data_IF_654711393486
#
_entry.id   IF_654711393486
#
_cell.length_a   1.000
_cell.length_b   1.000
_cell.length_c   1.000
_cell.angle_alpha   90.00
_cell.angle_beta   90.00
_cell.angle_gamma   90.00
#
_symmetry.space_group_name_H-M   'P 1'
#
loop_
_entity.id
_entity.type
_entity.pdbx_description
1 polymer ?
#
# COMPACT_ATOMS: atom_id res chain seq x y z
N UNK A 1 24.24 21.46 -2.91
CA UNK A 1 23.29 22.45 -2.64
C UNK A 1 22.13 21.32 -1.32
N UNK A 2 21.72 21.94 -0.02
CA UNK A 2 21.12 21.28 0.66
C UNK A 2 19.67 21.66 0.38
N UNK A 3 18.96 20.77 0.14
CA UNK A 3 17.31 21.33 -0.06
C UNK A 3 16.99 21.85 1.58
N UNK A 4 16.81 23.04 1.36
CA UNK A 4 16.10 23.74 2.32
C UNK A 4 14.59 23.78 2.45
N UNK A 5 14.41 22.33 3.60
CA UNK A 5 12.75 22.70 3.26
C UNK A 5 11.98 23.77 4.13
N UNK A 6 11.18 24.28 3.16
CA UNK A 6 10.76 25.33 3.88
C UNK A 6 8.90 25.22 3.59
N UNK A 7 8.47 25.49 4.98
CA UNK A 7 6.78 25.57 4.83
C UNK A 7 6.54 26.57 4.37
N UNK A 8 5.43 26.70 3.32
CA UNK A 8 4.68 28.31 2.84
C UNK A 8 4.12 29.18 3.78
N UNK A 9 3.29 28.56 4.97
CA UNK A 9 3.23 29.32 6.26
C UNK A 9 4.41 29.67 7.07
N UNK A 10 5.04 29.44 7.11
CA UNK A 10 6.68 30.05 8.05
C UNK A 10 7.36 31.26 6.62
N UNK A 11 7.02 31.47 5.52
CA UNK A 11 7.38 32.20 5.02
C UNK A 11 6.38 33.36 5.05
N UNK A 12 5.35 32.88 4.55
CA UNK A 12 4.28 34.43 5.10
C UNK A 12 4.29 34.59 6.75
N UNK A 13 4.62 33.79 7.56
CA UNK A 13 4.85 34.56 9.09
C UNK A 13 6.17 35.61 9.06
N UNK A 14 7.22 35.38 8.31
CA UNK A 14 8.06 35.74 7.75
C UNK A 14 7.76 37.17 6.97
N UNK A 15 7.23 37.38 6.61
CA UNK A 15 6.42 38.41 5.47
C UNK A 15 5.68 39.20 6.27
N UNK A 16 4.84 38.97 6.99
CA UNK A 16 3.97 39.78 7.93
C UNK A 16 5.05 40.53 9.20
N UNK A 17 5.82 39.46 9.84
CA UNK A 17 7.01 40.14 10.37
C UNK A 17 7.99 41.38 9.77
N UNK A 18 8.04 41.28 8.74
CA UNK A 18 8.73 42.30 7.54
C UNK A 18 8.03 43.86 7.40
N UNK A 19 6.65 43.08 7.19
CA UNK A 19 5.88 44.35 6.91
C UNK A 19 5.30 45.03 8.56
N UNK A 20 5.20 44.46 9.29
CA UNK A 20 4.77 45.20 10.83
C UNK A 20 6.39 46.15 10.85
N UNK A 21 7.96 45.54 10.79
CA UNK A 21 9.08 46.37 11.50
C UNK A 21 8.84 47.63 9.79
N UNK A 22 8.75 47.08 8.49
CA UNK A 22 8.20 48.09 7.84
C UNK A 22 7.71 49.67 8.22
N UNK A 23 6.19 49.07 8.58
CA UNK A 23 5.43 50.10 9.46
C UNK A 23 5.97 50.58 10.53
N UNK A 24 6.53 50.35 11.55
CA UNK A 24 7.42 50.55 12.52
C UNK A 24 8.81 51.30 12.04
N UNK A 25 9.12 50.92 11.34
CA UNK A 25 10.32 51.89 11.19
C UNK A 25 9.93 53.73 10.64
N UNK A 26 8.67 53.44 9.93
CA UNK A 26 8.05 54.31 8.97
C UNK A 26 7.38 55.45 10.25
N UNK A 27 7.29 54.52 11.12
CA UNK A 27 6.69 55.94 12.50
C UNK A 27 7.67 56.79 13.55
N UNK A 28 9.09 56.35 13.12
CA UNK A 28 9.83 56.66 14.00
C UNK A 28 9.96 58.19 13.85
N UNK A 29 10.23 58.72 12.60
CA UNK A 29 10.24 60.25 12.36
C UNK A 29 9.52 61.22 12.82
N UNK A 30 8.44 60.65 12.77
CA UNK A 30 6.84 61.16 13.04
C UNK A 30 6.65 61.15 14.24
N UNK A 31 7.22 59.95 15.24
CA UNK A 31 7.42 59.65 16.68
C UNK A 31 7.96 60.85 17.53
N UNK A 32 9.64 60.88 16.29
CA UNK A 32 10.55 62.00 16.77
C UNK A 32 10.56 63.41 16.45
N UNK A 33 9.72 63.84 15.55
CA UNK A 33 8.92 65.26 15.50
C UNK A 33 8.55 65.37 16.61
N UNK A 34 7.33 64.73 17.42
CA UNK A 34 6.44 64.68 17.96
C UNK A 34 7.60 65.26 19.17
N UNK A 35 8.09 65.28 19.86
CA UNK A 35 9.72 64.81 20.73
C UNK A 35 10.23 66.07 20.90
N UNK A 36 10.45 66.60 19.59
CA UNK A 36 11.20 67.80 19.04
C UNK A 36 10.50 69.23 19.63
N UNK A 37 8.85 69.11 19.53
CA UNK A 37 7.95 70.32 19.70
C UNK A 37 7.94 69.90 21.16
N UNK A 38 7.77 68.66 22.38
CA UNK A 38 7.38 68.84 23.54
C UNK A 38 8.63 69.80 23.85
N UNK A 39 10.09 69.17 23.52
CA UNK A 39 11.22 69.82 24.02
C UNK A 39 11.29 71.75 23.93
N UNK A 40 10.79 71.94 22.54
CA UNK A 40 10.31 73.42 22.00
C UNK A 40 9.80 73.73 22.98
N UNK A 41 8.29 73.29 23.24
CA UNK A 41 7.32 73.70 24.65
C UNK A 41 7.51 73.88 26.05
N UNK A 42 7.94 72.68 26.16
CA UNK A 42 8.89 72.81 27.77
C UNK A 42 10.23 73.99 28.15
N UNK A 43 10.93 74.08 27.18
CA UNK A 43 12.30 75.10 27.23
C UNK A 43 12.28 76.41 26.82
N UNK A 44 11.39 76.78 25.69
CA UNK A 44 10.93 78.13 25.62
C UNK A 44 11.92 78.83 24.65
N UNK A 45 12.44 79.80 24.53
CA UNK A 45 13.39 80.15 24.05
C UNK A 45 14.75 79.76 23.95
N UNK A 46 15.22 78.73 25.56
CA UNK A 46 16.39 78.84 25.57
C UNK A 46 16.49 77.03 25.13
N UNK A 47 15.23 76.26 24.35
CA UNK A 47 15.79 74.62 24.16
C UNK A 47 15.28 75.06 22.72
N UNK A 48 14.87 76.10 21.94
CA UNK A 48 14.83 76.07 20.77
C UNK A 48 16.36 75.61 20.20
N UNK A 49 17.66 76.24 20.31
CA UNK A 49 18.79 75.55 19.88
C UNK A 49 18.71 74.03 19.91
N UNK A 50 18.62 74.00 20.42
CA UNK A 50 19.09 72.36 21.07
C UNK A 50 17.66 71.18 19.98
N UNK A 51 16.62 71.65 20.01
CA UNK A 51 14.78 71.37 19.29
C UNK A 51 15.60 71.64 17.57
N UNK A 52 16.19 72.72 17.25
CA UNK A 52 16.56 73.09 15.91
C UNK A 52 17.85 72.09 15.26
N UNK A 53 18.57 71.36 16.28
CA UNK A 53 19.55 70.51 15.88
C UNK A 53 19.42 69.45 15.98
N UNK A 54 18.72 68.55 16.68
CA UNK A 54 18.00 67.62 16.44
C UNK A 54 17.14 67.13 15.86
N UNK A 55 16.29 68.59 15.13
CA UNK A 55 15.38 68.60 13.96
C UNK A 55 16.84 68.18 12.79
N UNK A 56 17.84 68.85 12.73
CA UNK A 56 18.57 69.06 11.53
C UNK A 56 19.13 67.62 11.71
N UNK A 57 19.66 66.96 12.82
CA UNK A 57 20.44 65.64 13.09
C UNK A 57 19.23 64.72 12.23
N UNK A 58 17.87 64.78 12.85
CA UNK A 58 16.58 63.81 12.20
C UNK A 58 16.45 63.82 10.48
N UNK A 59 16.56 65.29 9.82
CA UNK A 59 16.28 65.08 8.43
C UNK A 59 17.12 65.10 7.96
N UNK A 60 18.85 64.80 8.39
CA UNK A 60 19.68 64.02 7.08
C UNK A 60 19.76 62.49 7.48
N UNK A 61 18.99 61.61 8.51
CA UNK A 61 19.02 60.95 8.74
C UNK A 61 17.67 59.84 7.66
N UNK A 62 16.62 60.84 7.92
CA UNK A 62 15.59 60.17 7.11
C UNK A 62 15.52 59.70 5.78
N UNK A 63 15.99 60.36 5.09
CA UNK A 63 16.53 59.09 3.60
C UNK A 63 16.62 57.94 4.25
N UNK A 64 17.61 57.50 4.71
CA UNK A 64 18.25 56.31 5.78
C UNK A 64 17.05 55.22 6.54
N UNK A 65 16.50 56.18 7.05
CA UNK A 65 15.15 55.69 7.72
C UNK A 65 14.05 54.69 6.78
N UNK A 66 13.98 55.67 5.85
CA UNK A 66 12.98 55.57 4.98
C UNK A 66 13.40 54.79 3.76
N UNK A 67 14.64 54.71 3.43
CA UNK A 67 14.63 53.38 2.79
C UNK A 67 15.31 52.31 3.52
N UNK A 68 15.40 51.84 4.70
CA UNK A 68 15.22 50.78 5.74
C UNK A 68 13.96 50.28 5.69
N UNK A 69 12.52 50.87 5.60
CA UNK A 69 11.32 50.97 5.83
C UNK A 69 11.02 49.84 4.23
N UNK A 70 11.39 50.95 3.50
CA UNK A 70 11.21 50.29 2.15
C UNK A 70 12.04 48.72 1.81
N UNK A 71 13.00 48.65 2.18
CA UNK A 71 13.58 47.34 2.21
C UNK A 71 12.88 46.13 2.91
N UNK A 72 12.59 46.26 4.47
CA UNK A 72 11.43 45.09 4.83
C UNK A 72 10.01 44.83 4.17
N UNK A 73 9.61 46.18 3.57
CA UNK A 73 8.26 46.02 2.76
C UNK A 73 8.73 44.71 1.70
N UNK A 74 10.24 45.42 0.77
CA UNK A 74 10.76 44.63 -0.54
C UNK A 74 10.94 43.17 0.15
N UNK A 75 11.33 43.21 1.14
CA UNK A 75 11.66 41.66 1.76
C UNK A 75 10.15 40.76 2.33
N UNK A 76 9.58 41.32 3.12
CA UNK A 76 8.10 40.94 2.91
C UNK A 76 6.88 40.31 1.53
N UNK A 77 7.63 41.59 0.59
CA UNK A 77 6.93 40.99 -0.91
C UNK A 77 7.79 40.04 -1.70
N UNK A 78 8.58 39.65 -1.20
CA UNK A 78 9.68 38.60 -1.56
C UNK A 78 9.11 37.70 -1.40
N UNK A 79 9.01 37.12 0.63
CA UNK A 79 8.63 36.04 1.20
C UNK A 79 7.43 35.64 1.02
N UNK A 80 6.35 36.88 0.76
CA UNK A 80 5.21 36.52 0.16
C UNK A 80 4.71 35.72 -1.81
N UNK A 81 5.82 36.05 -2.17
CA UNK A 81 5.81 35.55 -3.61
C UNK A 81 6.83 34.26 -3.94
N UNK A 82 8.09 33.83 -2.79
CA UNK A 82 8.32 32.70 -2.52
C UNK A 82 7.17 31.86 -2.07
N UNK A 83 6.41 31.72 -1.14
CA UNK A 83 5.17 31.38 -0.51
C UNK A 83 4.35 31.03 -1.77
N UNK A 84 3.54 31.44 -2.17
CA UNK A 84 2.95 31.49 -3.49
C UNK A 84 3.49 30.53 -4.93
N UNK A 85 4.99 30.64 -5.39
CA UNK A 85 5.73 30.07 -5.77
C UNK A 85 5.52 28.47 -5.29
N UNK A 86 6.24 28.31 -4.15
CA UNK A 86 6.31 26.56 -3.25
C UNK A 86 4.44 26.30 -3.53
N UNK A 87 3.47 27.06 -3.29
CA UNK A 87 2.31 26.36 -3.49
C UNK A 87 1.39 26.11 -4.79
N UNK A 88 2.20 26.68 -5.84
CA UNK A 88 1.71 26.47 -7.02
C UNK A 88 2.77 25.41 -7.83
N UNK A 89 3.66 25.23 -7.24
CA UNK A 89 4.64 24.09 -7.39
C UNK A 89 4.20 22.80 -7.10
N UNK A 90 3.58 23.24 -5.66
CA UNK A 90 3.20 21.67 -5.27
C UNK A 90 1.82 21.31 -6.12
N UNK A 91 1.10 22.38 -6.32
CA UNK A 91 0.06 22.30 -6.96
C UNK A 91 0.16 21.43 -8.14
N UNK A 92 1.26 21.93 -9.08
CA UNK A 92 1.32 21.59 -10.31
C UNK A 92 2.43 19.99 -10.16
N UNK A 93 2.65 19.72 -9.22
CA UNK A 93 3.15 18.34 -9.15
C UNK A 93 2.04 17.38 -8.47
N UNK A 94 1.03 17.73 -7.69
CA UNK A 94 0.14 16.96 -7.84
C UNK A 94 -0.75 16.91 -8.72
N UNK A 95 -0.62 17.92 -9.49
CA UNK A 95 -1.95 17.56 -10.80
C UNK A 95 -1.17 16.49 -11.78
N UNK A 96 0.22 16.58 -12.01
CA UNK A 96 1.01 15.60 -12.70
C UNK A 96 0.85 14.10 -12.41
N UNK A 97 0.43 13.92 -10.63
CA UNK A 97 0.58 13.08 -9.94
C UNK A 97 -0.71 12.04 -10.32
N UNK A 98 -1.73 13.05 -10.58
CA UNK A 98 -3.41 12.87 -10.56
C UNK A 98 -3.63 12.49 -12.07
N UNK A 99 -2.88 13.29 -12.78
CA UNK A 99 -2.64 13.03 -14.22
C UNK A 99 -2.49 11.25 -14.57
N UNK A 100 -1.16 11.05 -13.75
CA UNK A 100 -1.44 9.80 -13.85
C UNK A 100 -2.59 8.69 -13.55
N UNK A 101 -3.37 8.20 -14.46
CA UNK A 101 -3.95 7.01 -15.24
C UNK A 101 -3.11 6.41 -15.02
N UNK A 102 -3.50 4.97 -13.52
CA UNK A 102 -3.09 3.83 -13.93
C UNK A 102 -4.64 2.96 -14.83
N UNK A 103 -3.52 2.87 -16.01
CA UNK A 103 -4.29 1.88 -17.07
C UNK A 103 -5.04 0.51 -15.93
N UNK A 104 -5.91 -0.26 -15.79
CA UNK A 104 -6.66 -0.72 -14.96
C UNK A 104 -5.43 -2.15 -15.01
N UNK A 105 -4.39 -2.39 -14.28
CA UNK A 105 -3.60 -3.44 -14.08
C UNK A 105 -5.03 -4.12 -13.37
N UNK A 106 -5.95 -3.82 -12.47
CA UNK A 106 -6.49 -4.53 -12.15
C UNK A 106 -7.43 -5.48 -13.39
N UNK A 107 -7.01 -6.18 -13.75
CA UNK A 107 -7.33 -7.80 -14.52
C UNK A 107 -8.24 -8.44 -13.26
N UNK A 108 -9.65 -7.90 -13.23
CA UNK A 108 -10.35 -8.44 -12.80
C UNK A 108 -10.43 -10.08 -12.86
N UNK A 109 -10.22 -10.72 -11.62
CA UNK A 109 -9.98 -12.44 -11.54
C UNK A 109 -10.95 -12.85 -12.23
N UNK A 110 -10.14 -13.59 -13.17
CA UNK A 110 -11.07 -14.52 -14.44
C UNK A 110 -12.42 -14.84 -13.40
N UNK A 111 -13.58 -14.68 -13.72
CA UNK A 111 -14.35 -15.09 -13.24
C UNK A 111 -14.13 -16.50 -13.15
N UNK A 112 -14.41 -16.78 -11.81
CA UNK A 112 -13.87 -18.27 -11.03
C UNK A 112 -14.65 -19.18 -12.33
N UNK A 113 -14.02 -20.22 -12.90
CA UNK A 113 -14.90 -21.58 -13.75
C UNK A 113 -15.94 -21.82 -13.06
N UNK A 114 -16.93 -21.61 -13.16
CA UNK A 114 -17.95 -22.29 -12.98
C UNK A 114 -18.00 -23.48 -12.50
N UNK A 115 -18.03 -23.99 -11.20
CA UNK A 115 -17.82 -25.07 -10.68
C UNK A 115 -19.01 -26.34 -11.06
N UNK A 116 -18.51 -27.08 -12.09
CA UNK A 116 -20.09 -27.84 -11.67
C UNK A 116 -20.35 -28.56 -11.13
N UNK A 117 -22.03 -28.58 -10.80
CA UNK A 117 -22.33 -28.54 -9.55
C UNK A 117 -22.82 -30.05 -9.44
N UNK A 118 -21.74 -31.33 -10.02
CA UNK A 118 -21.68 -32.43 -10.05
C UNK A 118 -19.91 -32.86 -9.89
N UNK A 119 -19.58 -33.30 -9.51
CA UNK A 119 -17.97 -34.03 -9.90
C UNK A 119 -18.06 -35.27 -10.06
N UNK A 120 -18.14 -36.02 -11.11
CA UNK A 120 -17.79 -37.11 -11.84
C UNK A 120 -15.92 -37.60 -11.21
N UNK A 121 -15.92 -38.26 -10.36
CA UNK A 121 -14.34 -38.08 -10.18
C UNK A 121 -14.05 -39.94 -10.29
N UNK A 122 -13.06 -39.68 -10.76
CA UNK A 122 -12.63 -41.16 -11.69
C UNK A 122 -11.56 -41.20 -11.24
N UNK A 123 -10.79 -42.46 -10.63
CA UNK A 123 -9.06 -42.99 -10.42
C UNK A 123 -8.73 -43.63 -11.36
N UNK A 124 -7.42 -43.22 -11.61
CA UNK A 124 -6.53 -44.45 -12.63
C UNK A 124 -5.58 -44.83 -11.54
N UNK A 125 -5.42 -46.06 -12.33
CA UNK A 125 -4.55 -47.04 -11.52
C UNK A 125 -2.74 -46.05 -11.25
N UNK A 126 -2.80 -45.31 -12.48
CA UNK A 126 -1.47 -44.54 -13.01
C UNK A 126 -1.47 -43.58 -14.07
N UNK A 127 -0.28 -42.58 -13.99
CA UNK A 127 -0.89 -41.10 -14.85
C UNK A 127 -0.79 -41.29 -15.92
N UNK A 128 -0.30 -42.44 -16.37
CA UNK A 128 -0.44 -42.60 -18.12
C UNK A 128 -1.73 -43.68 -18.49
N UNK A 129 -2.48 -44.05 -17.38
CA UNK A 129 -3.58 -44.96 -17.68
C UNK A 129 -4.51 -44.52 -18.92
N UNK A 130 -5.51 -44.91 -19.98
CA UNK A 130 -6.56 -44.36 -20.55
C UNK A 130 -7.73 -43.97 -20.04
N UNK A 131 -8.18 -43.14 -19.87
CA UNK A 131 -9.13 -42.22 -19.00
C UNK A 131 -10.65 -43.06 -19.75
N UNK A 132 -10.72 -43.69 -20.99
CA UNK A 132 -11.34 -44.27 -21.43
C UNK A 132 -12.00 -45.48 -21.46
N UNK A 133 -10.89 -46.06 -20.71
CA UNK A 133 -10.88 -47.36 -20.59
C UNK A 133 -11.34 -48.02 -19.15
N UNK A 134 -11.22 -46.77 -18.12
CA UNK A 134 -11.73 -47.01 -16.46
C UNK A 134 -12.83 -45.89 -15.98
N UNK A 135 -13.10 -44.85 -16.65
CA UNK A 135 -13.93 -43.63 -16.13
C UNK A 135 -15.06 -43.73 -17.00
N UNK A 136 -16.10 -43.32 -16.05
CA UNK A 136 -17.30 -43.47 -16.83
C UNK A 136 -17.28 -41.89 -17.94
N UNK A 137 -18.27 -41.91 -18.91
CA UNK A 137 -18.25 -40.91 -19.80
C UNK A 137 -18.40 -39.35 -19.45
N UNK A 138 -19.31 -39.22 -18.31
CA UNK A 138 -19.77 -38.23 -17.73
C UNK A 138 -18.37 -37.94 -16.46
N UNK A 139 -17.14 -38.41 -16.32
CA UNK A 139 -15.87 -38.24 -15.75
C UNK A 139 -15.66 -36.34 -15.78
N UNK A 140 -15.64 -35.53 -14.57
CA UNK A 140 -15.04 -34.10 -14.89
C UNK A 140 -13.91 -34.36 -14.30
N UNK A 141 -13.49 -35.05 -13.58
CA UNK A 141 -12.01 -34.68 -12.73
C UNK A 141 -11.68 -36.54 -12.73
N UNK A 142 -10.14 -36.57 -13.14
CA UNK A 142 -9.66 -37.83 -12.88
C UNK A 142 -8.45 -37.13 -11.86
N UNK A 143 -8.36 -38.48 -11.20
CA UNK A 143 -7.20 -38.44 -9.72
C UNK A 143 -6.42 -39.97 -9.96
N UNK A 144 -4.65 -39.43 -9.91
CA UNK A 144 -3.82 -40.36 -9.77
C UNK A 144 -2.60 -40.00 -9.46
N UNK A 145 -1.81 -41.29 -8.21
CA UNK A 145 -1.12 -40.87 -8.11
C UNK A 145 0.14 -40.83 -9.26
N UNK A 146 1.08 -39.95 -8.87
CA UNK A 146 1.96 -39.29 -10.32
C UNK A 146 3.00 -40.58 -9.57
N UNK A 147 4.67 -40.91 -10.57
CA UNK A 147 5.29 -41.31 -9.93
C UNK A 147 6.16 -40.90 -8.96
N UNK A 148 6.17 -40.00 -8.31
CA UNK A 148 6.82 -39.31 -7.31
C UNK A 148 6.07 -39.72 -6.02
N UNK A 149 4.85 -40.02 -6.29
CA UNK A 149 3.53 -40.57 -5.05
C UNK A 149 2.89 -39.37 -4.83
N UNK A 150 2.88 -38.23 -5.61
CA UNK A 150 2.14 -37.15 -5.35
C UNK A 150 0.37 -37.68 -6.41
N UNK A 151 -0.11 -37.56 -5.11
CA UNK A 151 -1.98 -37.74 -5.67
C UNK A 151 -2.23 -36.12 -6.39
N UNK A 152 -2.41 -36.49 -8.02
CA UNK A 152 -2.91 -35.12 -8.70
C UNK A 152 -4.47 -35.29 -8.86
N UNK A 153 -4.98 -34.10 -8.74
CA UNK A 153 -6.12 -33.98 -9.62
C UNK A 153 -5.98 -33.15 -10.51
N UNK A 154 -6.55 -34.34 -11.62
CA UNK A 154 -6.82 -33.30 -12.94
C UNK A 154 -8.47 -32.91 -13.71
N UNK A 155 -8.26 -31.43 -13.95
CA UNK A 155 -9.87 -31.32 -14.60
C UNK A 155 -9.93 -32.00 -16.15
N UNK A 156 -10.77 -32.49 -16.63
CA UNK A 156 -10.63 -33.01 -17.94
C UNK A 156 -10.71 -31.97 -18.72
N UNK A 157 -12.23 -30.90 -18.86
CA UNK A 157 -11.92 -30.03 -18.91
C UNK A 157 -11.30 -29.15 -20.15
N UNK A 158 -10.53 -28.36 -18.79
CA UNK A 158 -9.34 -27.31 -18.82
C UNK A 158 -7.83 -27.89 -18.58
N UNK A 159 -7.83 -29.55 -18.22
CA UNK A 159 -6.29 -29.80 -18.31
C UNK A 159 -5.56 -29.73 -16.68
N UNK A 160 -6.53 -28.52 -15.87
CA UNK A 160 -5.68 -27.96 -14.93
C UNK A 160 -5.19 -29.13 -13.94
N UNK A 161 -4.36 -29.10 -13.09
CA UNK A 161 -3.41 -30.27 -12.56
C UNK A 161 -3.48 -29.44 -11.42
N UNK A 162 -4.11 -30.40 -10.12
CA UNK A 162 -3.71 -29.81 -8.33
C UNK A 162 -3.07 -31.04 -7.70
N UNK A 163 -2.39 -30.25 -6.69
CA UNK A 163 -1.53 -31.69 -6.36
C UNK A 163 -2.25 -31.67 -5.36
N UNK A 164 -3.36 -32.59 -4.83
CA UNK A 164 -4.23 -32.68 -2.83
C UNK A 164 -2.87 -33.52 -2.16
N UNK A 165 -1.97 -33.35 -2.32
CA UNK A 165 -0.83 -33.42 -1.17
C UNK A 165 -0.85 -32.06 -0.27
N UNK A 166 -0.85 -31.15 -0.92
CA UNK A 166 -0.81 -29.88 -0.57
C UNK A 166 -2.03 -29.78 0.48
N UNK A 167 -3.37 -30.48 0.33
CA UNK A 167 -4.17 -30.11 1.02
C UNK A 167 -4.71 -31.47 2.02
N UNK A 168 -3.69 -32.18 2.39
CA UNK A 168 -3.59 -33.71 2.98
C UNK A 168 -4.42 -33.59 4.10
N UNK A 169 -5.31 -34.43 4.30
CA UNK A 169 -6.02 -34.74 5.64
C UNK A 169 -4.86 -35.40 6.32
N UNK A 170 -4.73 -34.24 7.86
CA UNK A 170 -3.85 -35.50 8.95
C UNK A 170 -4.25 -36.46 8.80
N UNK A 171 -3.74 -37.74 8.79
CA UNK A 171 -3.51 -39.34 9.28
C UNK A 171 -4.12 -40.24 7.77
N UNK A 172 -4.05 -39.15 6.79
CA UNK A 172 -4.35 -40.31 5.77
C UNK A 172 -3.15 -40.28 5.10
N UNK A 173 -2.82 -41.92 4.08
CA UNK A 173 -1.75 -41.86 3.59
C UNK A 173 -2.54 -42.44 2.23
N UNK A 174 -2.14 -41.53 1.17
CA UNK A 174 -2.39 -42.23 -0.44
C UNK A 174 -1.20 -43.02 -0.83
N UNK A 175 -1.56 -43.48 -1.90
CA UNK A 175 -0.66 -44.58 -2.63
C UNK A 175 -0.67 -45.42 -3.82
N UNK A 176 0.39 -45.62 -4.53
CA UNK A 176 -0.14 -45.60 -5.84
C UNK A 176 -0.60 -47.10 -6.00
N UNK A 177 -0.61 -47.88 -5.17
CA UNK A 177 -1.60 -49.25 -5.61
C UNK A 177 -1.62 -49.68 -4.02
N UNK A 178 -2.32 -51.06 -3.93
CA UNK A 178 -2.16 -51.86 -3.22
C UNK A 178 -1.07 -51.98 -1.94
N UNK A 179 -1.22 -51.69 -0.55
CA UNK A 179 -0.09 -51.74 0.62
C UNK A 179 0.41 -52.89 0.67
N UNK A 180 2.16 -52.84 1.12
CA UNK A 180 2.55 -54.11 1.29
C UNK A 180 3.47 -53.61 2.70
N UNK A 181 2.50 -54.55 3.37
CA UNK A 181 2.57 -53.71 4.99
C UNK A 181 2.11 -53.36 5.72
N UNK A 182 2.35 -52.83 6.90
CA UNK A 182 1.16 -52.28 7.90
C UNK A 182 1.41 -50.61 7.79
N UNK A 183 0.42 -50.12 8.06
CA UNK A 183 0.39 -48.60 7.87
C UNK A 183 1.87 -47.79 8.95
N UNK A 184 2.06 -47.02 8.37
CA UNK A 184 3.06 -46.13 9.52
C UNK A 184 2.09 -45.52 10.61
N UNK A 185 3.39 -45.24 11.78
CA UNK A 185 2.91 -44.53 12.80
C UNK A 185 2.05 -43.21 12.63
N UNK A 186 0.84 -42.79 13.12
CA UNK A 186 0.20 -41.94 13.21
C UNK A 186 -0.74 -41.99 11.75
N UNK A 187 -0.83 -42.80 10.76
CA UNK A 187 -1.43 -43.08 9.74
C UNK A 187 -2.88 -44.11 9.99
N UNK A 188 -3.88 -43.50 10.08
CA UNK A 188 -5.41 -43.88 10.17
C UNK A 188 -5.82 -44.33 9.08
N UNK A 189 -5.86 -43.80 7.95
CA UNK A 189 -6.70 -44.23 6.68
C UNK A 189 -5.38 -44.35 5.51
N UNK A 190 -5.87 -45.33 4.69
CA UNK A 190 -4.88 -45.77 3.41
C UNK A 190 -5.60 -45.65 2.41
N UNK A 191 -5.24 -44.98 1.26
CA UNK A 191 -5.94 -44.78 0.34
C UNK A 191 -5.64 -44.92 -1.34
N UNK A 192 -6.01 -45.79 -2.31
CA UNK A 192 -4.90 -46.24 -3.54
C UNK A 192 -6.44 -46.36 -4.65
N UNK A 193 -5.65 -46.58 -5.53
CA UNK A 193 -6.84 -46.78 -6.76
C UNK A 193 -6.59 -48.32 -7.29
N UNK A 194 -7.65 -48.68 -7.17
CA UNK A 194 -7.75 -50.67 -7.69
C UNK A 194 -7.41 -50.61 -9.02
N UNK A 195 -6.79 -52.10 -9.72
CA UNK A 195 -7.10 -52.15 -11.58
C UNK A 195 -8.18 -51.73 -12.06
N UNK A 196 -9.45 -51.39 -11.44
CA UNK A 196 -10.56 -51.74 -12.01
C UNK A 196 -11.45 -49.92 -11.82
N UNK A 197 -10.12 -49.10 -11.65
CA UNK A 197 -10.33 -47.46 -11.67
C UNK A 197 -11.15 -46.93 -10.27
N UNK A 198 -11.74 -47.88 -8.95
CA UNK A 198 -12.03 -48.02 -7.68
C UNK A 198 -11.04 -47.20 -6.79
N UNK A 199 -11.50 -46.12 -5.85
CA UNK A 199 -10.58 -45.91 -5.01
C UNK A 199 -11.18 -47.15 -3.86
N UNK A 200 -10.36 -47.85 -3.17
CA UNK A 200 -10.05 -48.19 -2.14
C UNK A 200 -8.97 -47.61 -1.21
N UNK A 201 -10.52 -48.09 0.21
CA UNK A 201 -9.98 -47.41 1.42
C UNK A 201 -9.87 -48.24 2.10
N UNK A 202 -8.40 -48.17 3.07
CA UNK A 202 -8.10 -49.14 4.28
C UNK A 202 -8.15 -48.32 4.94
N UNK A 203 -9.19 -48.26 6.20
CA UNK A 203 -9.50 -48.13 7.55
C UNK A 203 -8.74 -48.67 8.53
N UNK A 204 -7.84 -48.32 9.77
CA UNK A 204 -6.79 -49.31 10.58
C UNK A 204 -8.09 -49.52 11.45
N UNK A 205 -8.64 -51.09 11.68
CA UNK A 205 -8.67 -51.16 12.67
C UNK A 205 -8.59 -50.64 13.98
N UNK A 206 -9.78 -50.79 15.04
CA UNK A 206 -9.01 -50.69 15.96
C UNK A 206 -8.50 -51.29 17.12
N UNK A 207 -7.40 -51.73 17.99
CA UNK A 207 -6.60 -52.84 18.31
C UNK A 207 -7.29 -53.85 19.04
N UNK A 208 -6.76 -54.76 17.76
CA UNK A 208 -7.29 -56.38 17.91
C UNK A 208 -8.01 -56.65 16.52
N UNK A 209 -8.83 -55.82 15.60
CA UNK A 209 -9.40 -55.33 14.71
C UNK A 209 -8.41 -55.90 13.79
N UNK A 210 -8.85 -56.59 12.45
CA UNK A 210 -8.65 -56.45 11.13
C UNK A 210 -8.95 -55.32 10.32
N UNK A 211 -8.36 -54.76 9.43
CA UNK A 211 -8.79 -53.36 8.59
C UNK A 211 -10.25 -53.57 7.92
N UNK A 212 -10.42 -52.37 8.02
CA UNK A 212 -11.85 -52.33 7.07
C UNK A 212 -11.51 -51.98 5.51
N UNK A 213 -11.72 -52.57 4.85
CA UNK A 213 -11.75 -52.60 3.44
C UNK A 213 -12.86 -52.21 2.73
N UNK A 214 -12.85 -50.72 1.97
CA UNK A 214 -14.04 -49.97 1.64
C UNK A 214 -13.60 -49.60 -0.07
N UNK A 215 -14.67 -50.42 -0.55
CA UNK A 215 -14.05 -49.91 -2.42
C UNK A 215 -15.36 -48.35 -2.61
N UNK A 216 -14.51 -47.72 -3.23
CA UNK A 216 -15.60 -46.28 -3.60
C UNK A 216 -15.70 -46.50 -5.11
N UNK A 217 -16.51 -46.73 -6.10
CA UNK A 217 -17.10 -46.90 -7.44
C UNK A 217 -16.20 -45.57 -7.91
N UNK A 218 -15.68 -45.83 -8.94
CA UNK A 218 -16.20 -44.29 -9.58
C UNK A 218 -17.25 -43.80 -9.84
N UNK A 219 -17.05 -42.13 -9.73
CA UNK A 219 -18.40 -40.94 -9.35
C UNK A 219 -19.10 -40.55 -8.63
N UNK A 220 -18.98 -41.30 -7.30
CA UNK A 220 -19.64 -40.81 -6.18
C UNK A 220 -18.87 -40.64 -5.27
N UNK A 221 -17.95 -40.04 -5.11
CA UNK A 221 -17.57 -38.88 -3.93
C UNK A 221 -17.65 -37.48 -4.43
N UNK A 222 -18.70 -36.78 -3.90
CA UNK A 222 -18.35 -35.69 -3.09
C UNK A 222 -17.84 -35.40 -1.69
N UNK A 223 -16.85 -34.86 -1.43
CA UNK A 223 -16.32 -34.61 0.02
C UNK A 223 -16.59 -33.28 0.61
#
# INVERSE_FOLDING_TARGET
>A
MGQLDVNPADLLKAAGDYADLSAQVAQLSPQAAAQIQAVAASHGPMGYPTAVGIAMGLANREPAVQAKAAQFSTYSDRFTGHAATYVEQDRAAAAKLNAIAFPEMHVDPKPKPETPTKWVVCWLPSPDADPARYCPADTTRIEYVDSKGQWIQKDVETGAETNLNDIARPGVQYLPGPPTGPPPPGITDRLWPDKNGNLVQESGGQSGQPPQIRVLPPGKISW
#
